data_IF_064528108731
#
_entry.id   IF_064528108731
#
_cell.length_a   1.000
_cell.length_b   1.000
_cell.length_c   1.000
_cell.angle_alpha   90.00
_cell.angle_beta   90.00
_cell.angle_gamma   90.00
#
_symmetry.space_group_name_H-M   'P 1'
#
loop_
_entity.id
_entity.type
_entity.pdbx_description
1 polymer ?
#
# COMPACT_ATOMS: atom_id res chain seq x y z
N UNK A 1 -7.91 -15.31 -6.75
CA UNK A 1 -8.17 -13.70 -6.07
C UNK A 1 -8.00 -13.07 -7.19
N UNK A 2 -8.83 -12.37 -7.21
CA UNK A 2 -8.24 -10.44 -7.84
C UNK A 2 -7.72 -9.71 -6.45
N UNK A 3 -6.45 -9.30 -7.24
CA UNK A 3 -5.65 -8.10 -6.36
C UNK A 3 -5.52 -7.16 -6.65
N UNK A 4 -5.48 -6.32 -5.58
CA UNK A 4 -4.79 -5.02 -6.28
C UNK A 4 -3.72 -4.43 -5.14
N UNK A 5 -2.53 -4.11 -6.14
CA UNK A 5 -1.05 -3.80 -5.69
C UNK A 5 -1.09 -2.15 -5.93
N UNK A 6 -1.11 -1.34 -4.51
CA UNK A 6 -0.89 0.24 -4.74
C UNK A 6 0.46 0.48 -4.55
N UNK A 7 1.17 0.99 -5.32
CA UNK A 7 2.93 1.46 -5.04
C UNK A 7 3.80 -0.15 -5.83
N UNK A 8 2.46 -0.90 -6.78
CA UNK A 8 3.55 -2.09 -7.53
C UNK A 8 4.58 -1.45 -8.44
N UNK A 9 4.56 -0.69 -8.91
CA UNK A 9 5.78 -0.38 -9.56
C UNK A 9 6.96 -0.23 -9.32
N UNK A 10 7.11 -0.38 -7.57
CA UNK A 10 7.98 -0.12 -6.73
C UNK A 10 8.94 -1.63 -6.88
N UNK A 11 9.89 -1.62 -6.08
CA UNK A 11 10.75 -2.57 -5.95
C UNK A 11 10.11 -3.39 -5.34
N UNK A 12 9.58 -4.04 -4.19
CA UNK A 12 8.52 -4.44 -3.34
C UNK A 12 7.75 -4.71 -4.07
N UNK A 13 7.06 -4.30 -4.18
CA UNK A 13 5.53 -4.66 -5.28
C UNK A 13 5.47 -5.05 -6.59
N UNK A 14 6.61 -4.64 -7.10
CA UNK A 14 6.54 -5.31 -8.65
C UNK A 14 7.24 -7.02 -8.29
N UNK A 15 7.98 -6.98 -7.44
CA UNK A 15 8.09 -8.58 -7.01
C UNK A 15 7.23 -9.37 -6.50
N UNK A 16 6.31 -9.03 -5.60
CA UNK A 16 4.99 -9.27 -5.06
C UNK A 16 3.92 -9.32 -6.34
N UNK A 17 3.70 -8.64 -7.09
CA UNK A 17 2.46 -8.51 -8.09
C UNK A 17 3.02 -9.96 -9.24
N UNK A 18 4.15 -9.98 -9.36
CA UNK A 18 5.09 -11.66 -10.78
C UNK A 18 4.94 -12.56 -9.32
N UNK A 19 4.67 -12.92 -8.27
CA UNK A 19 4.84 -14.13 -7.21
C UNK A 19 3.30 -14.68 -7.59
N UNK A 20 2.55 -13.32 -7.14
CA UNK A 20 0.92 -13.35 -7.06
C UNK A 20 0.26 -13.99 -8.97
N UNK A 21 1.13 -13.90 -9.57
CA UNK A 21 0.71 -13.97 -10.64
C UNK A 21 1.00 -15.02 -11.21
N UNK A 22 2.06 -15.49 -10.61
CA UNK A 22 2.68 -16.82 -11.25
C UNK A 22 2.08 -17.64 -10.14
N UNK A 23 1.25 -17.62 -9.18
CA UNK A 23 0.29 -18.45 -8.24
C UNK A 23 -1.07 -18.25 -8.74
N UNK A 24 -1.28 -17.69 -10.01
CA UNK A 24 -2.20 -17.95 -10.74
C UNK A 24 -3.84 -16.43 -10.09
N UNK A 25 -3.19 -15.52 -9.21
CA UNK A 25 -4.13 -14.24 -9.33
C UNK A 25 -4.17 -13.52 -10.09
N UNK A 26 -5.31 -12.88 -10.31
CA UNK A 26 -5.61 -11.95 -11.09
C UNK A 26 -5.27 -10.60 -10.74
N UNK A 27 -4.01 -10.05 -11.09
CA UNK A 27 -3.39 -8.80 -10.27
C UNK A 27 -3.40 -7.41 -11.14
N UNK A 28 -3.75 -6.33 -10.64
CA UNK A 28 -3.51 -4.81 -10.99
C UNK A 28 -2.66 -4.23 -9.96
N UNK A 29 -2.08 -3.23 -10.82
CA UNK A 29 -1.07 -2.52 -10.42
C UNK A 29 -1.78 -1.41 -10.13
N UNK A 30 -1.89 0.09 -9.23
CA UNK A 30 -1.81 1.00 -9.38
C UNK A 30 -0.56 1.86 -8.58
N UNK A 31 -0.16 2.53 -9.57
CA UNK A 31 0.74 3.23 -8.87
C UNK A 31 0.98 4.66 -9.80
N UNK A 32 1.57 5.81 -9.45
CA UNK A 32 1.55 7.15 -10.01
C UNK A 32 2.99 7.18 -11.18
N UNK A 33 3.14 6.20 -11.10
CA UNK A 33 4.84 5.84 -12.02
C UNK A 33 4.56 4.43 -12.94
N UNK A 34 4.25 4.41 -14.45
CA UNK A 34 3.78 3.31 -14.90
C UNK A 34 5.24 2.21 -14.76
N UNK A 35 4.85 0.96 -14.77
CA UNK A 35 5.50 -0.05 -14.14
C UNK A 35 6.85 -0.85 -15.41
N UNK A 36 7.82 -0.59 -14.83
CA UNK A 36 8.84 -1.13 -15.84
C UNK A 36 8.52 -2.38 -16.21
N UNK A 37 8.06 -3.27 -15.21
CA UNK A 37 8.10 -4.55 -14.98
C UNK A 37 6.68 -5.31 -15.41
N UNK A 38 5.55 -4.82 -15.86
CA UNK A 38 4.53 -4.78 -15.74
C UNK A 38 4.61 -6.79 -16.77
N UNK A 39 4.18 -8.03 -16.27
CA UNK A 39 4.20 -9.31 -17.02
C UNK A 39 3.05 -9.07 -17.79
N UNK A 40 2.80 -10.26 -18.34
CA UNK A 40 1.83 -10.34 -19.24
C UNK A 40 0.46 -10.97 -17.93
N UNK A 41 -0.52 -10.88 -18.57
CA UNK A 41 -1.93 -10.87 -17.53
C UNK A 41 -2.14 -9.90 -16.61
N UNK A 42 -0.81 -9.06 -16.05
CA UNK A 42 -1.42 -8.17 -15.33
C UNK A 42 -1.66 -6.90 -15.59
N UNK A 43 -2.68 -5.88 -15.06
CA UNK A 43 -3.71 -4.85 -15.39
C UNK A 43 -2.78 -3.49 -14.33
N UNK A 44 -2.71 -2.55 -15.15
CA UNK A 44 -1.94 -1.40 -14.74
C UNK A 44 -3.28 0.13 -14.64
N UNK A 45 -3.25 0.42 -13.38
CA UNK A 45 -4.09 2.02 -13.75
C UNK A 45 -2.64 3.10 -12.66
N UNK A 46 -2.51 4.23 -14.27
CA UNK A 46 -1.33 5.07 -13.19
C UNK A 46 -2.54 6.28 -12.45
N UNK A 47 -2.19 6.41 -11.40
CA UNK A 47 -2.48 7.38 -10.42
C UNK A 47 -1.44 7.84 -9.64
N UNK A 48 -2.29 8.49 -8.56
CA UNK A 48 -2.16 8.88 -7.47
C UNK A 48 -2.55 8.60 -6.29
N UNK A 49 -1.73 7.90 -4.99
CA UNK A 49 -2.74 7.32 -4.45
C UNK A 49 -4.06 8.36 -3.31
N UNK A 50 -3.07 9.62 -3.71
CA UNK A 50 -4.89 10.75 -3.20
C UNK A 50 -5.57 11.07 -3.99
N UNK A 51 -5.67 10.56 -4.95
CA UNK A 51 -6.71 10.88 -6.27
C UNK A 51 -7.90 9.66 -5.85
N UNK A 52 -8.77 9.99 -4.90
CA UNK A 52 -9.99 8.96 -4.64
C UNK A 52 -10.65 8.58 -5.66
N UNK A 53 -11.08 8.98 -6.98
CA UNK A 53 -11.41 8.29 -8.26
C UNK A 53 -10.48 7.42 -9.03
N UNK A 54 -9.19 7.49 -8.93
CA UNK A 54 -8.25 6.54 -9.80
C UNK A 54 -8.12 5.44 -8.62
N UNK A 55 -7.90 5.70 -7.72
CA UNK A 55 -7.92 4.93 -6.06
C UNK A 55 -9.12 3.74 -6.34
N UNK A 56 -10.18 4.70 -6.12
CA UNK A 56 -11.22 3.59 -6.17
C UNK A 56 -11.16 2.64 -7.63
N UNK A 57 -11.48 3.18 -8.97
CA UNK A 57 -11.15 2.56 -9.71
C UNK A 57 -10.58 0.98 -9.88
N UNK A 58 -8.84 1.67 -9.30
CA UNK A 58 -7.93 0.37 -8.88
C UNK A 58 -8.47 -0.52 -8.03
N UNK A 59 -9.11 -0.17 -6.80
CA UNK A 59 -9.86 -1.36 -5.33
C UNK A 59 -11.16 -2.08 -6.22
N UNK A 60 -11.84 -1.36 -6.68
CA UNK A 60 -13.44 -1.90 -7.07
C UNK A 60 -12.54 -3.13 -7.88
N UNK A 61 -13.86 -4.27 -6.91
CA UNK A 61 -13.81 -5.59 -7.62
C UNK A 61 -12.08 -6.44 -6.95
N UNK A 62 -11.89 -5.70 -6.41
CA UNK A 62 -10.53 -6.39 -5.44
C UNK A 62 -10.87 -7.76 -4.39
N UNK A 63 -10.47 -8.61 -4.20
CA UNK A 63 -10.36 -9.87 -3.05
C UNK A 63 -9.77 -8.93 -1.65
N UNK A 64 -8.76 -8.89 -2.27
CA UNK A 64 -7.35 -8.55 -1.52
C UNK A 64 -6.97 -7.40 -1.81
N UNK A 65 -6.41 -6.23 -1.40
CA UNK A 65 -5.47 -5.05 -1.64
C UNK A 65 -4.32 -5.15 -0.85
N UNK A 66 -2.99 -4.60 -1.51
CA UNK A 66 -1.89 -4.93 -1.14
C UNK A 66 -1.54 -3.28 -1.38
N UNK A 67 -0.72 -2.68 0.00
CA UNK A 67 -0.58 -1.58 0.08
C UNK A 67 0.85 -1.34 0.06
N UNK A 68 1.59 -0.99 -1.03
CA UNK A 68 3.29 -0.63 -0.93
C UNK A 68 3.52 0.86 -0.95
N UNK A 69 2.48 1.53 -1.49
CA UNK A 69 2.46 2.97 -1.82
C UNK A 69 2.65 3.92 -0.95
N UNK A 70 4.16 4.47 -0.83
CA UNK A 70 4.15 5.12 0.11
C UNK A 70 5.12 6.21 -0.35
N UNK A 71 5.82 7.11 1.21
CA UNK A 71 7.05 7.81 0.69
C UNK A 71 7.82 7.02 1.66
N UNK A 72 8.54 6.16 1.30
CA UNK A 72 9.25 5.07 1.60
C UNK A 72 10.79 5.95 2.21
N UNK A 73 12.01 6.85 1.17
CA UNK A 73 13.10 6.99 1.97
C UNK A 73 12.73 7.86 2.92
N UNK A 74 13.89 7.69 4.07
CA UNK A 74 13.84 8.29 5.00
C UNK A 74 13.79 9.79 5.07
N UNK A 75 15.63 9.88 4.30
CA UNK A 75 15.52 11.36 4.06
C UNK A 75 14.65 12.08 3.35
N UNK A 76 14.20 11.67 2.60
CA UNK A 76 12.92 12.03 1.71
C UNK A 76 11.71 12.67 3.04
N UNK A 77 11.46 11.66 3.15
CA UNK A 77 10.48 12.13 4.42
C UNK A 77 10.40 13.64 5.76
N UNK A 78 12.10 13.18 5.97
CA UNK A 78 12.43 14.59 6.51
C UNK A 78 12.34 15.65 5.79
N UNK A 79 12.81 15.67 4.96
CA UNK A 79 12.81 16.98 4.10
C UNK A 79 11.19 16.90 3.69
N UNK A 80 10.32 16.66 3.47
CA UNK A 80 9.38 16.54 3.15
C UNK A 80 8.05 15.86 4.00
N UNK A 81 7.61 16.25 5.71
CA UNK A 81 7.12 15.70 6.62
C UNK A 81 5.15 16.07 6.24
N UNK A 82 4.98 16.84 5.65
CA UNK A 82 3.43 17.05 4.57
C UNK A 82 3.34 16.10 3.88
N UNK A 83 4.25 15.80 3.82
CA UNK A 83 4.09 14.72 2.23
C UNK A 83 3.95 12.91 2.66
N UNK A 84 4.90 13.43 3.84
CA UNK A 84 4.87 11.85 4.63
C UNK A 84 3.55 11.83 5.47
N UNK A 85 2.72 12.65 5.94
CA UNK A 85 1.64 12.45 6.21
C UNK A 85 0.69 12.19 4.92
N UNK A 86 0.35 13.03 4.27
CA UNK A 86 -0.47 12.78 3.01
C UNK A 86 -0.32 11.39 2.33
N UNK A 87 0.58 11.24 2.11
CA UNK A 87 0.68 9.79 1.11
C UNK A 87 0.91 8.39 2.49
N UNK A 88 1.35 8.79 3.55
CA UNK A 88 1.54 7.57 4.37
C UNK A 88 0.50 7.74 5.20
N UNK A 89 -0.15 8.50 5.54
CA UNK A 89 -1.70 8.79 6.85
C UNK A 89 -2.70 8.68 5.85
N UNK A 90 -3.07 9.29 4.99
CA UNK A 90 -4.16 10.25 4.58
C UNK A 90 -4.11 8.66 3.71
N UNK A 91 -3.20 8.63 2.76
CA UNK A 91 -3.30 7.63 1.58
C UNK A 91 -3.72 6.73 2.06
N UNK A 92 -3.30 5.53 3.31
CA UNK A 92 -3.95 4.72 4.29
C UNK A 92 -5.15 4.50 4.02
N UNK A 93 -5.44 6.24 5.04
CA UNK A 93 -7.16 5.89 5.67
C UNK A 93 -8.04 5.79 4.26
N UNK A 94 -7.69 6.46 3.26
CA UNK A 94 -7.99 6.48 2.06
C UNK A 94 -9.13 5.00 1.44
N UNK A 95 -7.26 4.26 1.34
CA UNK A 95 -7.38 3.01 1.19
C UNK A 95 -8.22 2.12 1.68
N UNK A 96 -8.25 2.20 3.04
CA UNK A 96 -9.25 1.17 3.77
C UNK A 96 -10.76 1.69 3.51
N UNK A 97 -10.82 3.17 3.31
CA UNK A 97 -13.00 3.51 3.60
C UNK A 97 -12.76 2.60 1.96
N UNK A 98 -12.18 3.02 0.95
CA UNK A 98 -12.46 2.77 -0.42
C UNK A 98 -12.35 1.06 -0.48
N UNK A 99 -11.82 0.01 0.36
CA UNK A 99 -11.72 -1.30 0.93
C UNK A 99 -12.77 -1.55 1.85
N UNK A 100 -13.42 -0.84 2.47
CA UNK A 100 -14.74 -1.60 3.09
C UNK A 100 -15.69 -0.58 1.96
N UNK A 101 -15.56 0.27 1.37
CA UNK A 101 -16.76 0.33 0.36
C UNK A 101 -17.30 -0.96 -0.45
N UNK A 102 -15.83 -1.40 -0.83
CA UNK A 102 -16.14 -2.40 -2.03
C UNK A 102 -16.15 -3.92 -1.28
N UNK A 103 -16.02 -4.21 -0.25
CA UNK A 103 -15.92 -5.26 0.28
C UNK A 103 -14.64 -6.12 0.00
N UNK A 104 -13.71 -5.52 0.13
CA UNK A 104 -12.51 -6.18 0.23
C UNK A 104 -12.17 -7.10 1.53
N UNK A 105 -11.87 -8.36 1.36
CA UNK A 105 -11.81 -9.38 2.14
C UNK A 105 -10.38 -8.92 3.29
N UNK A 106 -9.61 -8.66 2.89
CA UNK A 106 -8.40 -8.36 3.79
C UNK A 106 -7.56 -7.22 3.02
N UNK A 107 -6.97 -6.27 3.88
CA UNK A 107 -5.99 -5.31 3.19
C UNK A 107 -4.47 -5.80 3.94
N UNK A 108 -3.33 -5.93 3.35
CA UNK A 108 -2.54 -5.91 3.40
C UNK A 108 -1.58 -4.84 3.52
N UNK A 109 -0.86 -4.16 4.68
CA UNK A 109 -0.03 -3.04 4.52
C UNK A 109 1.89 -3.48 4.84
N UNK A 110 2.12 -2.90 3.99
CA UNK A 110 3.95 -2.73 4.24
C UNK A 110 4.24 -1.85 4.89
N UNK A 111 4.85 -2.20 6.38
CA UNK A 111 5.25 -1.70 7.23
C UNK A 111 6.74 -1.86 7.61
N UNK A 112 7.49 -0.92 8.65
CA UNK A 112 8.57 -1.23 8.79
C UNK A 112 8.90 -1.98 10.27
N UNK A 113 9.93 -2.42 10.52
CA UNK A 113 10.54 -2.92 12.00
C UNK A 113 10.53 -1.34 12.66
N UNK A 114 10.90 -0.15 11.94
CA UNK A 114 11.31 0.93 12.24
C UNK A 114 10.46 1.51 13.46
N UNK A 115 8.96 0.88 13.38
CA UNK A 115 7.87 1.33 14.50
C UNK A 115 7.95 1.02 15.68
N UNK A 116 9.00 -0.08 15.78
CA UNK A 116 9.13 -0.38 17.21
C UNK A 116 10.74 0.03 17.80
N UNK A 117 11.38 1.11 17.06
CA UNK A 117 12.54 1.58 17.43
C UNK A 117 12.24 3.47 17.46
N UNK A 118 13.12 3.83 18.16
CA UNK A 118 13.51 5.44 18.19
C UNK A 118 13.94 6.26 16.52
N UNK A 119 14.37 4.84 15.61
CA UNK A 119 15.11 5.31 14.78
C UNK A 119 13.98 5.31 13.42
N UNK A 120 14.68 5.81 12.20
CA UNK A 120 13.35 6.23 11.28
C UNK A 120 12.54 7.83 10.87
N UNK A 121 12.74 8.61 11.78
CA UNK A 121 11.94 9.70 11.63
C UNK A 121 11.20 9.85 11.76
N UNK A 122 10.69 11.24 10.65
CA UNK A 122 8.89 11.03 10.05
C UNK A 122 8.30 9.87 9.45
N UNK A 123 9.25 9.15 8.48
CA UNK A 123 9.17 8.20 7.96
C UNK A 123 8.16 7.13 9.18
N UNK A 124 8.86 6.65 9.82
CA UNK A 124 8.28 5.66 11.18
C UNK A 124 7.25 6.08 11.80
N UNK A 125 7.42 7.34 12.31
CA UNK A 125 5.79 8.08 12.49
C UNK A 125 5.04 7.82 11.98
N UNK A 126 4.90 7.94 10.38
CA UNK A 126 4.01 7.75 9.71
C UNK A 126 3.44 6.30 9.39
N UNK A 127 4.26 5.59 9.76
CA UNK A 127 4.06 4.01 9.35
C UNK A 127 3.58 3.84 10.47
N UNK A 128 3.89 3.69 11.68
CA UNK A 128 3.61 4.07 12.82
C UNK A 128 1.89 4.15 13.52
N UNK A 129 1.37 5.85 12.47
CA UNK A 129 0.08 5.92 12.37
C UNK A 129 -0.28 5.71 11.27
N UNK A 130 -0.01 4.75 10.56
CA UNK A 130 -0.91 4.24 9.75
C UNK A 130 -1.01 2.80 10.22
N UNK A 131 -0.46 2.02 10.94
CA UNK A 131 -0.94 1.07 11.78
C UNK A 131 -2.11 1.00 12.53
N UNK A 132 -1.61 2.06 13.49
CA UNK A 132 -3.12 2.44 14.46
C UNK A 132 -3.98 3.00 13.94
N UNK A 133 -4.29 3.36 12.60
CA UNK A 133 -5.37 3.52 12.03
C UNK A 133 -5.86 2.38 11.40
N UNK A 134 -4.88 1.37 10.83
CA UNK A 134 -5.59 0.26 10.58
C UNK A 134 -6.21 -1.14 11.36
N UNK A 135 -5.46 -0.99 12.98
CA UNK A 135 -5.98 -1.87 13.55
C UNK A 135 -7.26 -1.09 14.21
N UNK A 136 -7.81 0.35 14.33
CA UNK A 136 -8.88 0.97 15.03
C UNK A 136 -9.82 0.55 13.80
N UNK A 137 -9.73 0.41 12.22
CA UNK A 137 -10.58 -0.34 11.28
C UNK A 137 -11.00 -1.42 11.80
N UNK A 138 -10.36 -2.26 11.80
CA UNK A 138 -10.28 -3.46 12.29
C UNK A 138 -11.38 -3.72 13.46
N UNK A 139 -11.05 -2.99 14.80
CA UNK A 139 -11.79 -2.85 16.08
C UNK A 139 -13.34 -2.05 15.19
N UNK A 140 -13.51 -0.87 15.02
CA UNK A 140 -14.56 -0.17 14.58
C UNK A 140 -15.57 -0.77 13.18
N UNK A 141 -14.68 -1.38 12.48
CA UNK A 141 -15.51 -1.74 11.27
C UNK A 141 -15.30 -2.95 10.84
N UNK A 142 -14.30 -3.98 11.32
CA UNK A 142 -14.18 -4.90 10.94
C UNK A 142 -13.44 -5.58 9.63
N UNK A 143 -12.23 -4.81 9.01
CA UNK A 143 -11.47 -4.89 8.15
C UNK A 143 -10.54 -6.06 8.61
N UNK A 144 -10.53 -7.11 7.77
CA UNK A 144 -9.30 -7.98 8.09
C UNK A 144 -7.64 -7.45 7.46
N UNK A 145 -7.27 -7.72 8.13
CA UNK A 145 -5.72 -6.97 7.67
C UNK A 145 -4.84 -7.97 8.06
N UNK A 146 -3.23 -7.81 7.74
CA UNK A 146 -2.57 -7.93 7.90
C UNK A 146 -1.00 -6.96 7.48
N UNK A 147 -0.43 -6.55 8.74
CA UNK A 147 0.80 -5.77 8.53
C UNK A 147 1.90 -6.41 8.56
N UNK A 148 2.88 -6.26 7.41
CA UNK A 148 4.06 -6.63 7.29
C UNK A 148 5.23 -6.14 7.49
N UNK A 149 6.02 -6.19 8.82
CA UNK A 149 7.20 -4.92 9.27
C UNK A 149 8.41 -5.48 8.77
N UNK A 150 8.64 -4.88 7.41
CA UNK A 150 10.11 -4.99 6.88
C UNK A 150 11.10 -4.24 7.35
N UNK A 151 12.49 -5.36 7.09
CA UNK A 151 13.82 -4.53 7.72
C UNK A 151 13.89 -4.13 6.22
N UNK A 152 15.43 -3.57 6.05
CA UNK A 152 16.19 -3.26 4.74
C UNK A 152 15.96 -4.41 3.94
N UNK A 153 15.81 -4.22 2.69
CA UNK A 153 15.76 -4.80 1.47
C UNK A 153 17.27 -4.74 0.25
N UNK A 154 17.57 -5.93 -0.05
CA UNK A 154 18.90 -5.45 -0.63
C UNK A 154 17.69 -5.44 -2.19
N UNK A 155 18.77 -4.38 -3.21
CA UNK A 155 18.24 -4.18 -4.49
C UNK A 155 19.17 -5.25 -5.19
#
# INVERSE_FOLDING_TARGET
MKITITGGSGFLGSHVADELSKRGHKVKIFDKKRSKWLSSGQKMLVGNILNSKKLEAAIKGADVVFQFAALADIDQALKQPINSVNINILGTVKTLELCLKHKVKRFVYASTIYVNSSEGGFYRCSKKAAEDYIEEYNKIRGIDYTVLRYGSLDQ
#
